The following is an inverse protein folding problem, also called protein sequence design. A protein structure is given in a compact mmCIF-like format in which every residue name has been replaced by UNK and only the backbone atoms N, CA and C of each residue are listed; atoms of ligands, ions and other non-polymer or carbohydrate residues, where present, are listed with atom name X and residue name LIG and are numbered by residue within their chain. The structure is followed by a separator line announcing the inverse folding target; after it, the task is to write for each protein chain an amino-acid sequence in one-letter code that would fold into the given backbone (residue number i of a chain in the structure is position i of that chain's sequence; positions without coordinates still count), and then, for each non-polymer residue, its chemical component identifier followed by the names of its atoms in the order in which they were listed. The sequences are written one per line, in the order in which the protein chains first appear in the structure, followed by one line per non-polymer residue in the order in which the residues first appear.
data_IF_702799804327
#
_entry.id   IF_702799804327
#
_cell.length_a   1.000
_cell.length_b   1.000
_cell.length_c   1.000
_cell.angle_alpha   90.00
_cell.angle_beta   90.00
_cell.angle_gamma   90.00
#
_symmetry.space_group_name_H-M   'P 1'
#
loop_
_entity.id
_entity.type
_entity.pdbx_description
1 polymer ?
#
# COMPACT_ATOMS: atom_id res chain seq x y z
N UNK A 1 -29.65 -38.02 -50.35
CA UNK A 1 -29.08 -38.04 -49.00
C UNK A 1 -27.84 -36.96 -48.54
N UNK A 2 -28.18 -35.68 -48.81
CA UNK A 2 -27.57 -34.79 -48.34
C UNK A 2 -27.86 -33.91 -47.32
N UNK A 3 -29.21 -34.05 -46.83
CA UNK A 3 -29.97 -33.27 -45.63
C UNK A 3 -29.46 -33.28 -44.78
N UNK A 4 -29.13 -34.53 -44.17
CA UNK A 4 -28.89 -34.96 -42.78
C UNK A 4 -27.26 -35.03 -42.40
N UNK A 5 -26.46 -35.10 -43.45
CA UNK A 5 -24.77 -34.47 -42.74
C UNK A 5 -25.38 -32.78 -42.37
N UNK A 6 -25.70 -31.88 -42.93
CA UNK A 6 -25.22 -30.63 -42.45
C UNK A 6 -26.06 -30.01 -41.01
N UNK A 7 -27.40 -31.03 -40.44
CA UNK A 7 -27.66 -30.92 -39.33
C UNK A 7 -27.07 -31.33 -38.41
N UNK A 8 -25.90 -32.41 -38.38
CA UNK A 8 -25.26 -32.58 -37.17
C UNK A 8 -23.89 -31.81 -37.61
N UNK A 9 -23.38 -30.96 -37.78
CA UNK A 9 -22.76 -30.04 -37.80
C UNK A 9 -22.88 -28.30 -36.96
N UNK A 10 -24.43 -28.25 -36.48
CA UNK A 10 -24.34 -26.85 -36.40
C UNK A 10 -24.93 -27.14 -34.62
N UNK A 11 -24.98 -28.74 -34.24
CA UNK A 11 -24.93 -29.06 -33.18
C UNK A 11 -24.20 -29.18 -32.25
N UNK A 12 -22.61 -29.08 -33.04
CA UNK A 12 -21.73 -28.78 -32.09
C UNK A 12 -20.75 -27.49 -31.56
N UNK A 13 -21.29 -26.36 -31.82
CA UNK A 13 -21.21 -25.25 -31.97
C UNK A 13 -21.23 -24.95 -30.68
N UNK A 14 -22.58 -25.24 -29.87
CA UNK A 14 -23.47 -24.89 -28.35
C UNK A 14 -22.78 -25.85 -27.62
N UNK A 15 -21.71 -26.63 -27.66
CA UNK A 15 -21.22 -27.47 -26.16
C UNK A 15 -20.22 -26.47 -25.53
N UNK A 16 -20.62 -25.81 -24.41
CA UNK A 16 -19.95 -25.11 -23.90
C UNK A 16 -18.60 -23.76 -23.97
N UNK A 17 -19.28 -22.64 -24.53
CA UNK A 17 -18.21 -21.81 -24.39
C UNK A 17 -18.03 -21.76 -22.15
N UNK A 18 -17.22 -22.31 -22.07
CA UNK A 18 -16.52 -22.62 -20.54
C UNK A 18 -16.24 -20.80 -20.30
N UNK A 19 -17.02 -20.00 -19.75
CA UNK A 19 -17.01 -18.39 -19.47
C UNK A 19 -16.44 -18.88 -18.22
N UNK A 20 -15.37 -18.81 -18.10
CA UNK A 20 -14.69 -18.76 -16.74
C UNK A 20 -14.96 -17.33 -16.18
N UNK A 21 -15.65 -17.49 -15.22
CA UNK A 21 -16.27 -16.69 -14.29
C UNK A 21 -14.87 -16.56 -13.44
N UNK A 22 -14.44 -14.71 -14.15
CA UNK A 22 -13.02 -14.05 -13.81
C UNK A 22 -13.98 -13.41 -12.75
N UNK A 23 -13.94 -14.29 -11.44
CA UNK A 23 -14.76 -13.51 -10.21
C UNK A 23 -13.70 -12.31 -9.87
N UNK A 24 -14.54 -11.14 -10.17
CA UNK A 24 -14.12 -9.88 -9.69
C UNK A 24 -13.35 -9.48 -8.32
N UNK A 25 -12.48 -9.79 -7.60
CA UNK A 25 -12.02 -9.67 -6.63
C UNK A 25 -12.04 -8.57 -6.07
N UNK A 26 -12.77 -8.08 -4.95
CA UNK A 26 -13.11 -6.75 -4.15
C UNK A 26 -11.95 -6.49 -3.30
N UNK A 27 -11.08 -5.25 -3.80
CA UNK A 27 -9.76 -4.58 -3.39
C UNK A 27 -10.80 -3.64 -1.92
N UNK A 28 -9.87 -4.13 -1.02
CA UNK A 28 -10.18 -2.95 0.15
C UNK A 28 -9.12 -2.26 0.37
N UNK A 29 -9.25 -0.80 0.30
CA UNK A 29 -8.41 0.21 0.65
C UNK A 29 -8.00 0.28 2.19
N UNK A 30 -6.89 -0.73 2.50
CA UNK A 30 -6.49 -0.81 4.28
C UNK A 30 -6.16 0.66 4.74
N UNK A 31 -7.03 0.72 6.14
CA UNK A 31 -6.52 2.55 7.07
C UNK A 31 -5.26 2.57 6.94
N UNK A 32 -5.52 4.10 7.89
CA UNK A 32 -4.41 4.72 7.32
C UNK A 32 -3.36 4.24 8.39
N UNK A 33 -3.77 2.96 9.35
CA UNK A 33 -2.56 2.30 10.16
C UNK A 33 -1.57 1.46 9.13
N UNK A 34 -2.23 1.49 7.89
CA UNK A 34 -1.63 0.44 6.88
C UNK A 34 -0.45 1.35 5.90
N UNK A 35 -0.40 2.41 5.95
CA UNK A 35 0.47 3.27 5.28
C UNK A 35 1.67 2.72 5.18
N UNK A 36 2.27 1.77 3.87
CA UNK A 36 3.56 1.48 3.88
C UNK A 36 4.81 2.08 3.02
N UNK A 37 4.10 3.58 2.28
CA UNK A 37 5.32 4.35 1.31
C UNK A 37 4.24 4.95 1.48
N UNK A 38 5.29 6.34 1.41
CA UNK A 38 5.24 7.70 1.37
C UNK A 38 6.02 8.19 0.16
N UNK A 39 5.31 8.96 -0.76
CA UNK A 39 5.95 9.65 -2.10
C UNK A 39 5.89 11.17 -2.17
N UNK A 40 6.75 11.85 -2.82
CA UNK A 40 7.14 13.18 -2.87
C UNK A 40 8.02 13.23 -4.81
N UNK A 41 8.43 14.22 -5.43
CA UNK A 41 8.23 14.45 -6.36
C UNK A 41 9.60 13.71 -6.68
N UNK A 42 10.90 13.96 -6.18
CA UNK A 42 12.18 13.02 -5.98
C UNK A 42 12.18 11.96 -5.57
N UNK A 43 11.30 11.28 -5.11
CA UNK A 43 11.56 9.58 -4.20
C UNK A 43 10.23 9.17 -3.64
N UNK A 44 10.67 8.44 -2.64
CA UNK A 44 9.59 7.94 -1.66
C UNK A 44 10.45 6.89 -0.68
N UNK A 45 9.73 6.73 0.31
CA UNK A 45 10.05 6.31 1.74
C UNK A 45 9.28 5.24 2.00
N UNK A 46 9.68 3.87 2.10
CA UNK A 46 8.65 2.74 2.05
C UNK A 46 9.11 1.60 3.21
N UNK A 47 8.30 1.43 3.71
CA UNK A 47 8.68 0.03 5.03
C UNK A 47 8.71 -0.73 4.34
N UNK A 48 10.04 -1.43 4.68
CA UNK A 48 10.51 -2.65 4.35
C UNK A 48 9.52 -3.88 4.94
N UNK A 49 9.38 -4.07 6.29
CA UNK A 49 8.89 -4.82 7.04
C UNK A 49 7.07 -4.70 7.75
N UNK A 50 6.18 -3.41 6.54
CA UNK A 50 4.92 -3.12 7.05
C UNK A 50 3.94 -4.07 7.28
N UNK A 51 3.80 -5.32 6.52
CA UNK A 51 2.31 -5.71 6.21
C UNK A 51 2.51 -6.90 7.04
N UNK A 52 3.83 -7.61 8.15
CA UNK A 52 3.67 -8.30 9.11
C UNK A 52 3.32 -7.77 10.35
N UNK A 53 3.89 -5.97 10.89
CA UNK A 53 3.53 -5.59 12.38
C UNK A 53 2.48 -4.74 12.60
N UNK A 54 1.74 -6.01 13.37
CA UNK A 54 0.55 -5.24 13.92
C UNK A 54 1.00 -3.85 14.88
N UNK A 55 0.04 -2.78 14.36
CA UNK A 55 0.27 -1.69 15.36
C UNK A 55 0.13 -1.65 16.80
N UNK A 56 -0.47 -2.42 17.10
CA UNK A 56 0.09 -2.62 18.48
C UNK A 56 1.29 -3.27 19.04
N UNK A 57 2.11 -3.68 18.39
CA UNK A 57 3.38 -4.47 18.29
C UNK A 57 4.57 -3.56 18.19
N UNK A 58 4.21 -2.27 17.54
CA UNK A 58 4.86 -1.25 17.42
C UNK A 58 5.00 0.25 18.26
N UNK A 59 2.91 0.24 18.82
CA UNK A 59 3.12 0.89 19.94
C UNK A 59 3.93 0.12 21.23
N UNK A 60 3.60 -0.45 21.55
CA UNK A 60 4.30 -1.19 22.44
C UNK A 60 6.15 -1.03 22.30
N UNK A 61 6.91 -1.00 21.31
CA UNK A 61 7.96 -1.42 21.56
C UNK A 61 8.61 -2.41 21.22
N UNK A 62 7.79 -4.02 20.85
CA UNK A 62 8.21 -5.32 20.85
C UNK A 62 8.49 -5.28 19.15
N UNK A 63 7.90 -4.36 17.79
CA UNK A 63 8.24 -5.00 16.81
C UNK A 63 8.79 -3.27 16.18
N UNK A 64 10.32 -3.50 15.91
CA UNK A 64 11.06 -2.20 15.20
C UNK A 64 10.42 -2.31 13.72
N UNK A 65 9.52 -1.33 13.31
CA UNK A 65 9.50 -1.24 11.06
C UNK A 65 10.60 -0.18 10.92
N UNK A 66 11.34 -0.74 9.84
CA UNK A 66 12.19 -0.63 9.16
C UNK A 66 11.51 0.68 7.78
N UNK A 67 12.36 1.80 8.08
CA UNK A 67 11.75 2.24 6.58
C UNK A 67 13.11 2.76 5.51
N UNK A 68 13.14 2.28 4.59
CA UNK A 68 14.07 3.27 3.75
C UNK A 68 13.54 4.29 2.85
N UNK A 69 14.63 4.92 2.59
CA UNK A 69 14.22 6.33 1.95
C UNK A 69 14.66 5.75 0.14
N UNK A 70 13.88 6.00 -1.12
CA UNK A 70 14.58 5.96 -2.09
C UNK A 70 14.64 7.29 -3.01
N UNK A 71 15.46 7.14 -4.23
CA UNK A 71 15.42 8.48 -4.95
C UNK A 71 14.57 7.72 -5.74
N UNK A 72 14.10 8.88 -6.95
CA UNK A 72 13.43 8.71 -8.64
C UNK A 72 13.82 7.25 -8.94
N UNK A 73 15.19 6.67 -9.46
CA UNK A 73 15.80 5.87 -10.02
C UNK A 73 15.87 4.82 -8.87
N UNK A 74 14.98 4.36 -8.03
CA UNK A 74 15.29 3.71 -6.85
C UNK A 74 17.04 3.10 -6.04
N UNK A 75 17.45 3.91 -5.86
CA UNK A 75 18.34 3.51 -5.36
C UNK A 75 18.33 4.50 -3.57
N UNK A 76 19.02 3.41 -2.92
CA UNK A 76 18.65 3.47 -1.32
C UNK A 76 19.35 4.97 -1.08
N UNK A 77 18.69 6.23 -0.42
CA UNK A 77 19.82 7.26 0.06
C UNK A 77 19.53 7.10 1.83
N UNK A 78 18.93 6.27 2.32
CA UNK A 78 19.07 6.28 4.04
C UNK A 78 18.07 5.58 4.55
N UNK A 79 18.29 5.02 5.83
CA UNK A 79 17.26 4.10 6.19
C UNK A 79 16.86 4.75 7.44
N UNK A 80 15.60 4.48 8.16
CA UNK A 80 15.02 4.56 9.32
C UNK A 80 14.42 3.21 9.89
N UNK A 81 14.18 4.11 11.36
CA UNK A 81 13.25 3.06 12.28
C UNK A 81 11.73 3.80 12.55
N UNK A 82 11.01 2.92 12.39
CA UNK A 82 9.81 3.89 13.01
C UNK A 82 9.27 4.26 14.27
N UNK A 83 9.79 5.27 15.33
CA UNK A 83 9.93 5.76 16.58
C UNK A 83 8.12 6.21 17.02
N UNK A 84 7.33 6.53 16.00
CA UNK A 84 5.87 7.03 16.43
C UNK A 84 4.93 6.92 15.17
N UNK A 85 3.93 6.52 15.43
CA UNK A 85 2.84 6.83 14.70
C UNK A 85 1.27 7.03 15.38
N UNK A 86 0.95 8.03 14.53
CA UNK A 86 -0.76 8.26 15.22
C UNK A 86 -1.37 8.88 13.62
N UNK A 87 -2.56 7.82 13.42
CA UNK A 87 -3.24 7.84 12.04
C UNK A 87 -2.66 8.38 11.15
N UNK A 88 -2.52 9.21 10.33
CA UNK A 88 -1.38 9.61 8.87
C UNK A 88 -0.44 10.61 9.21
N UNK A 89 -0.09 10.21 10.76
CA UNK A 89 1.98 11.14 10.84
C UNK A 89 2.35 9.92 11.13
N UNK A 90 3.62 10.05 10.98
CA UNK A 90 4.73 9.09 10.87
C UNK A 90 6.02 9.65 11.40
N UNK A 91 6.57 9.22 12.46
CA UNK A 91 8.02 10.03 13.40
C UNK A 91 8.67 8.59 12.56
N UNK A 92 10.00 8.64 11.49
CA UNK A 92 11.32 8.09 11.37
C UNK A 92 12.50 9.03 12.25
N UNK A 93 12.98 7.64 12.77
CA UNK A 93 14.29 8.41 13.61
C UNK A 93 15.64 7.76 12.73
N UNK A 94 16.66 8.14 12.54
CA UNK A 94 18.12 7.90 12.63
C UNK A 94 18.57 7.82 13.35
N UNK A 95 19.25 6.66 14.01
CA UNK A 95 19.86 6.27 15.31
C UNK A 95 21.23 6.89 15.23
N UNK A 96 21.97 6.90 14.11
CA UNK A 96 23.06 6.98 13.15
C UNK A 96 23.76 8.52 13.81
N UNK A 97 22.45 9.01 12.99
CA UNK A 97 22.65 10.60 12.97
C UNK A 97 21.69 11.84 13.48
N UNK A 98 21.20 11.34 14.59
CA UNK A 98 20.45 11.94 15.54
C UNK A 98 19.27 12.39 15.10
N UNK A 99 18.51 12.21 13.88
CA UNK A 99 17.74 12.83 13.37
C UNK A 99 16.38 12.15 13.17
N UNK A 100 15.67 13.20 12.89
CA UNK A 100 14.06 12.22 13.21
C UNK A 100 13.18 13.31 11.85
N UNK A 101 12.83 12.71 11.08
CA UNK A 101 11.39 12.87 9.74
C UNK A 101 10.19 12.28 10.48
N UNK A 102 9.37 13.33 9.82
CA UNK A 102 8.16 13.79 10.56
C UNK A 102 7.85 13.19 8.94
N UNK A 103 6.50 12.63 8.77
CA UNK A 103 5.79 12.42 7.77
C UNK A 103 4.14 12.82 7.53
N UNK A 104 3.82 13.27 7.06
CA UNK A 104 1.95 13.32 7.35
C UNK A 104 1.40 13.30 6.36
N UNK A 105 0.41 13.44 6.02
CA UNK A 105 -0.34 13.45 4.68
C UNK A 105 -0.24 14.23 3.44
N UNK A 106 0.19 15.20 3.88
CA UNK A 106 0.78 16.64 2.97
C UNK A 106 2.05 17.08 2.34
N UNK A 107 3.06 16.45 3.36
CA UNK A 107 4.51 17.44 3.86
C UNK A 107 4.86 16.42 4.33
N UNK A 108 6.57 16.43 4.31
CA UNK A 108 7.43 16.04 5.51
C UNK A 108 8.12 16.94 6.24
N UNK A 109 8.92 16.80 7.50
CA UNK A 109 9.45 17.81 7.71
C UNK A 109 10.78 16.79 8.56
N UNK A 110 12.09 17.14 8.67
CA UNK A 110 13.35 17.24 9.10
C UNK A 110 13.40 17.53 10.70
N UNK A 111 14.32 17.06 11.68
CA UNK A 111 14.73 17.62 13.02
C UNK A 111 16.47 17.01 13.64
N UNK A 112 16.70 17.78 13.29
CA UNK A 112 17.99 17.16 14.31
C UNK A 112 17.83 17.27 16.12
N UNK A 113 18.67 16.20 16.53
CA UNK A 113 18.63 16.14 17.85
C UNK A 113 18.81 17.93 18.61
N UNK A 114 18.06 17.84 19.88
CA UNK A 114 18.58 19.03 19.97
C UNK A 114 17.34 20.58 19.66
N UNK A 115 16.91 20.45 18.38
CA UNK A 115 15.21 21.18 17.98
C UNK A 115 14.49 20.66 18.56
N UNK A 116 13.26 21.52 18.71
CA UNK A 116 11.72 21.12 18.87
C UNK A 116 10.97 21.36 17.95
N UNK A 117 11.56 22.02 16.85
CA UNK A 117 10.57 22.20 15.73
C UNK A 117 11.31 21.39 14.57
N UNK A 118 10.52 20.81 13.60
CA UNK A 118 10.57 20.23 12.53
C UNK A 118 10.51 21.68 11.37
N UNK A 119 11.75 21.27 10.31
CA UNK A 119 11.58 22.12 9.01
C UNK A 119 11.19 21.47 8.27
N UNK A 120 10.41 22.01 7.33
CA UNK A 120 10.06 20.96 6.09
C UNK A 120 10.60 21.06 5.12
N UNK A 121 10.85 19.58 4.80
CA UNK A 121 11.60 19.15 3.79
C UNK A 121 11.18 18.50 2.64
N UNK A 122 9.91 17.70 2.43
CA UNK A 122 9.57 17.69 1.03
C UNK A 122 7.85 17.65 0.80
N UNK A 123 7.31 18.20 0.13
CA UNK A 123 5.71 17.62 0.01
C UNK A 123 5.62 16.98 -0.43
N UNK A 124 4.73 16.25 -0.15
CA UNK A 124 4.23 14.70 -0.56
C UNK A 124 3.21 14.26 0.20
N UNK A 125 2.21 12.60 -0.34
CA UNK A 125 1.58 12.03 0.14
C UNK A 125 1.81 10.48 0.50
N UNK A 126 0.87 10.02 1.85
CA UNK A 126 1.20 8.68 1.62
C UNK A 126 0.36 7.79 0.23
N UNK A 127 0.65 7.30 0.26
CA UNK A 127 0.19 5.69 -0.89
C UNK A 127 -0.70 4.86 -0.02
N UNK A 128 -2.08 4.92 -0.70
CA UNK A 128 -3.28 4.02 -0.27
C UNK A 128 -2.51 2.43 -0.53
N UNK A 129 -2.86 1.71 0.20
CA UNK A 129 -2.46 0.80 0.02
C UNK A 129 -3.61 -0.27 0.03
N UNK A 130 -3.63 -1.18 -1.45
CA UNK A 130 -4.73 -1.79 -1.60
C UNK A 130 -4.77 -3.67 -1.44
N UNK A 131 -5.27 -3.84 -0.83
CA UNK A 131 -5.73 -5.15 -0.43
C UNK A 131 -6.39 -5.74 -1.11
N UNK A 132 -6.21 -6.41 -2.25
CA UNK A 132 -7.62 -7.33 -3.00
C UNK A 132 -7.14 -8.62 -3.06
N UNK A 133 -6.69 -8.69 -1.93
CA UNK A 133 -6.84 -10.63 -1.50
C UNK A 133 -7.73 -11.08 -0.48
N UNK A 134 -8.81 -10.16 -0.02
CA UNK A 134 -10.16 -10.41 0.58
C UNK A 134 -10.98 -10.83 -0.46
N UNK A 135 -12.12 -11.43 -0.24
CA UNK A 135 -13.60 -11.81 -1.05
C UNK A 135 -14.18 -11.46 -0.15
N UNK A 136 -15.03 -10.14 -0.72
CA UNK A 136 -15.95 -9.48 0.21
C UNK A 136 -16.84 -10.50 -0.06
N UNK A 137 -17.87 -11.07 0.72
CA UNK A 137 -19.62 -11.43 1.25
C UNK A 137 -19.70 -9.77 1.03
N UNK A 138 -20.49 -9.50 0.15
CA UNK A 138 -21.37 -8.05 0.30
C UNK A 138 -22.85 -8.64 0.78
N UNK A 139 -23.46 -8.81 1.60
CA UNK A 139 -24.70 -8.09 2.27
C UNK A 139 -24.86 -6.70 2.59
N UNK A 140 -24.92 -5.66 1.51
CA UNK A 140 -25.55 -4.28 1.99
C UNK A 140 -24.71 -3.69 1.62
N UNK A 141 -24.28 -2.51 0.68
CA UNK A 141 -23.81 -1.27 0.38
C UNK A 141 -22.52 -0.82 0.64
N UNK A 142 -21.93 -1.03 0.05
CA UNK A 142 -20.43 -0.27 -0.67
C UNK A 142 -19.90 0.41 -1.71
N UNK A 143 -19.46 1.58 -1.84
CA UNK A 143 -19.06 2.21 -2.58
C UNK A 143 -17.59 1.36 -2.82
N UNK A 144 -17.75 0.66 -4.37
CA UNK A 144 -16.97 -0.03 -4.62
C UNK A 144 -16.20 0.54 -5.79
N UNK A 145 -14.81 1.45 -6.04
CA UNK A 145 -14.14 1.84 -6.83
C UNK A 145 -14.02 0.49 -7.93
N UNK A 146 -14.64 0.85 -9.13
CA UNK A 146 -14.00 -0.36 -9.68
C UNK A 146 -12.95 0.00 -10.68
N UNK A 147 -12.17 -0.81 -10.31
CA UNK A 147 -10.45 -1.06 -11.12
C UNK A 147 -11.02 -1.37 -13.00
#
# INVERSE_FOLDING_TARGET
MPLFVLAAMLTVCMAGSLFAVVHAKDCVTRGPNSMIAWKYEGGSFQCDNCIGAHAVGVNSGTVRRRWTEYDKDRNILNSFVEEHREGKKLVLHDESRGMSILLRSDLSGIRTEGEQTFRQLYSGAFISVVDCTLTAFVLGKSTALKC
#
